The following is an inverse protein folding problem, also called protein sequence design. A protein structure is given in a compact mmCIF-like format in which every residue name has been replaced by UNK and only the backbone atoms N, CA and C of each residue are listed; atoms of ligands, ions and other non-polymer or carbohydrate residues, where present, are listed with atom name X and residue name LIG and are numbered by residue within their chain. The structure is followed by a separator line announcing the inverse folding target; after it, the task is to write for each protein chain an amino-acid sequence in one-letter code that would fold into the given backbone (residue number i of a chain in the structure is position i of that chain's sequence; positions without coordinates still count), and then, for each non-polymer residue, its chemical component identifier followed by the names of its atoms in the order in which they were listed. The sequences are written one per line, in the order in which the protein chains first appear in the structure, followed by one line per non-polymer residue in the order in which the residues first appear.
data_IF_014166020601
#
_entry.id   IF_014166020601
#
_cell.length_a   1.000
_cell.length_b   1.000
_cell.length_c   1.000
_cell.angle_alpha   90.00
_cell.angle_beta   90.00
_cell.angle_gamma   90.00
#
_symmetry.space_group_name_H-M   'P 1'
#
loop_
_entity.id
_entity.type
_entity.pdbx_description
1 polymer ?
#
# COMPACT_ATOMS: atom_id res chain seq x y z
N UNK A 1 14.24 31.10 -12.53
CA UNK A 1 13.85 30.36 -11.10
C UNK A 1 12.91 29.46 -10.74
N UNK A 2 13.36 28.06 -11.38
CA UNK A 2 12.17 26.79 -11.02
C UNK A 2 11.34 27.23 -9.74
N UNK A 3 10.01 27.05 -9.67
CA UNK A 3 9.29 26.77 -8.86
C UNK A 3 9.59 25.66 -7.74
N UNK A 4 9.04 25.75 -6.94
CA UNK A 4 9.41 24.52 -5.81
C UNK A 4 8.19 23.83 -6.20
N UNK A 5 8.84 22.53 -6.78
CA UNK A 5 7.87 21.41 -7.40
C UNK A 5 7.45 20.98 -5.68
N UNK A 6 5.76 21.01 -5.62
CA UNK A 6 5.47 20.90 -4.47
C UNK A 6 5.27 19.27 -4.55
N UNK A 7 6.31 18.65 -3.87
CA UNK A 7 6.45 17.34 -3.53
C UNK A 7 4.83 16.88 -2.36
N UNK A 8 3.80 16.33 -3.29
CA UNK A 8 2.77 15.83 -2.21
C UNK A 8 3.36 15.36 -1.36
N UNK A 9 2.69 15.68 0.29
CA UNK A 9 3.63 14.73 1.52
C UNK A 9 3.11 13.54 1.52
N UNK A 10 4.21 12.49 1.24
CA UNK A 10 3.27 11.07 1.57
C UNK A 10 4.56 10.19 2.50
N UNK A 11 3.92 9.52 2.72
CA UNK A 11 4.69 8.63 4.26
C UNK A 11 4.46 7.00 3.63
N UNK A 12 5.42 6.04 4.27
CA UNK A 12 5.34 5.08 4.79
C UNK A 12 4.67 4.43 5.48
N UNK A 13 3.65 3.68 5.83
CA UNK A 13 3.20 3.36 7.21
C UNK A 13 3.20 1.89 7.52
N UNK A 14 3.63 1.23 8.63
CA UNK A 14 3.01 -0.11 8.88
C UNK A 14 2.02 -0.59 8.88
N UNK A 15 2.01 -1.69 8.06
CA UNK A 15 0.68 -2.25 7.92
C UNK A 15 0.71 -3.87 8.17
N UNK A 16 -0.56 -4.69 8.81
CA UNK A 16 -1.00 -5.95 8.88
C UNK A 16 -1.30 -6.45 7.41
N UNK A 17 -0.37 -7.17 6.72
CA UNK A 17 -1.16 -7.50 5.64
C UNK A 17 -2.61 -9.01 6.38
N UNK A 18 -2.17 -9.19 7.44
CA UNK A 18 -2.72 -10.79 8.06
C UNK A 18 -4.75 -9.91 8.26
N UNK A 19 -4.52 -8.99 8.99
CA UNK A 19 -5.63 -7.97 9.48
C UNK A 19 -6.43 -7.31 8.60
N UNK A 20 -5.84 -6.76 7.60
CA UNK A 20 -6.04 -5.71 6.26
C UNK A 20 -5.51 -4.63 6.88
N UNK A 21 -4.88 -4.41 8.12
CA UNK A 21 -4.93 -2.71 9.16
C UNK A 21 -3.61 -2.28 9.04
N UNK A 22 -3.65 -0.87 9.01
CA UNK A 22 -2.68 -0.16 9.49
C UNK A 22 -2.19 -0.41 10.65
N UNK A 23 -1.31 -0.73 11.09
CA UNK A 23 -0.46 -0.76 12.34
C UNK A 23 -0.44 0.57 13.14
N UNK A 24 -1.26 0.86 14.69
CA UNK A 24 -1.25 1.68 15.29
C UNK A 24 -0.26 1.41 16.36
N UNK A 25 0.05 2.81 17.10
CA UNK A 25 0.35 3.12 18.61
C UNK A 25 -0.71 3.02 19.74
N UNK A 26 -0.20 3.03 20.64
CA UNK A 26 -1.27 3.68 22.09
C UNK A 26 -2.22 4.48 22.14
N UNK A 27 -1.63 5.39 20.79
CA UNK A 27 -2.51 6.58 20.79
C UNK A 27 -3.77 7.05 19.89
N UNK A 28 -3.68 5.60 18.95
CA UNK A 28 -4.33 5.15 18.05
C UNK A 28 -3.75 5.69 16.74
N UNK A 29 -2.03 5.85 16.24
CA UNK A 29 -1.75 6.61 15.30
C UNK A 29 -1.25 5.53 14.69
N UNK A 30 -1.36 6.13 13.44
CA UNK A 30 -0.41 4.86 12.34
C UNK A 30 1.26 5.25 12.61
N UNK A 31 2.20 4.26 12.21
CA UNK A 31 3.29 3.63 12.76
C UNK A 31 4.49 4.12 11.48
N UNK A 32 5.12 4.97 11.00
CA UNK A 32 5.84 5.01 10.31
C UNK A 32 6.83 3.99 9.93
N UNK A 33 7.18 3.33 9.09
CA UNK A 33 8.49 2.82 8.85
C UNK A 33 9.59 3.14 8.74
N UNK A 34 11.26 2.79 9.24
CA UNK A 34 12.40 3.04 8.92
C UNK A 34 12.56 3.23 7.63
N UNK A 35 13.78 3.54 6.72
CA UNK A 35 14.32 2.89 5.61
C UNK A 35 14.75 1.43 5.26
N UNK A 36 14.41 1.17 4.64
CA UNK A 36 14.95 -0.35 4.05
C UNK A 36 13.49 -1.50 4.69
N UNK A 37 12.30 -1.00 5.09
CA UNK A 37 11.43 -1.85 5.70
C UNK A 37 10.25 -1.45 4.21
N UNK A 38 9.32 -2.57 4.46
CA UNK A 38 8.20 -2.26 3.45
C UNK A 38 6.86 -1.30 4.49
N UNK A 39 6.32 -0.76 3.76
CA UNK A 39 4.97 0.13 4.32
C UNK A 39 3.93 0.47 3.27
N UNK A 40 2.94 0.35 4.51
CA UNK A 40 1.51 1.18 2.70
C UNK A 40 2.25 2.58 2.93
N UNK A 41 2.38 2.89 1.47
CA UNK A 41 2.09 4.44 0.79
C UNK A 41 0.97 5.02 1.24
N UNK A 42 0.87 5.57 2.10
CA UNK A 42 -0.11 6.86 2.03
C UNK A 42 0.25 8.06 1.47
N UNK A 43 -0.86 9.01 1.07
CA UNK A 43 -0.57 10.35 0.83
C UNK A 43 -1.03 11.37 1.20
N UNK A 44 -0.27 12.63 1.61
CA UNK A 44 -1.62 13.41 2.97
C UNK A 44 -2.57 14.09 1.57
N UNK A 45 -4.05 14.04 2.38
CA UNK A 45 -4.80 14.92 1.74
C UNK A 45 -4.73 16.12 2.58
N UNK A 46 -4.47 17.26 1.34
CA UNK A 46 -4.59 18.59 2.18
C UNK A 46 -5.85 19.23 0.94
N UNK A 47 -5.78 20.85 1.15
CA UNK A 47 -6.36 21.79 0.09
C UNK A 47 -5.55 21.84 -0.97
N UNK A 48 -4.25 21.63 -1.04
CA UNK A 48 -3.73 21.79 -2.06
C UNK A 48 -3.35 20.25 -2.84
N UNK A 49 -4.26 19.65 -2.31
CA UNK A 49 -3.95 17.66 -3.06
C UNK A 49 -5.18 17.22 -2.57
N UNK A 50 -6.37 17.78 -2.63
CA UNK A 50 -7.69 17.05 -2.64
C UNK A 50 -7.67 15.38 -2.68
N UNK A 51 -8.11 14.80 -2.43
CA UNK A 51 -8.80 13.47 -2.88
C UNK A 51 -10.46 13.75 -2.79
N UNK A 52 -11.06 14.00 -4.11
CA UNK A 52 -12.51 14.31 -4.33
C UNK A 52 -13.21 12.99 -4.03
N UNK A 53 -12.52 11.18 -3.67
CA UNK A 53 -13.93 10.52 -3.85
C UNK A 53 -13.42 9.44 -5.09
N UNK A 54 -14.45 8.78 -5.30
CA UNK A 54 -15.27 8.18 -6.51
C UNK A 54 -16.64 8.98 -6.34
N UNK A 55 -17.03 9.19 -7.61
CA UNK A 55 -18.43 9.74 -7.59
C UNK A 55 -19.52 8.76 -7.84
N UNK A 56 -20.75 9.31 -6.92
CA UNK A 56 -21.67 8.24 -6.79
C UNK A 56 -21.57 6.78 -5.81
N UNK A 57 -20.19 7.29 -4.79
CA UNK A 57 -19.90 5.69 -3.89
C UNK A 57 -18.80 6.47 -2.92
N UNK A 58 -19.82 7.42 -1.66
CA UNK A 58 -18.84 7.63 -1.06
C UNK A 58 -18.46 6.73 0.13
N UNK A 59 -19.23 5.31 0.18
CA UNK A 59 -18.37 4.10 0.88
C UNK A 59 -17.28 4.01 0.67
N UNK A 60 -17.15 3.56 -0.83
CA UNK A 60 -15.77 3.66 -1.50
C UNK A 60 -14.82 4.61 -1.04
N UNK A 61 -15.22 5.53 -1.11
CA UNK A 61 -14.37 6.98 -0.71
C UNK A 61 -14.31 6.86 0.92
N UNK A 62 -14.55 6.68 1.62
CA UNK A 62 -13.92 6.75 2.98
C UNK A 62 -13.52 5.47 3.34
N UNK A 63 -13.43 4.43 2.54
CA UNK A 63 -12.68 3.43 2.62
C UNK A 63 -11.00 3.94 2.23
N UNK A 64 -11.04 4.50 1.11
CA UNK A 64 -9.63 5.01 0.74
C UNK A 64 -8.94 6.13 1.43
N UNK A 65 -9.92 6.61 2.64
CA UNK A 65 -9.36 7.18 3.66
C UNK A 65 -8.66 7.19 4.81
N UNK A 66 -7.82 7.16 5.20
CA UNK A 66 -7.18 6.76 6.78
C UNK A 66 -6.87 7.76 7.51
N UNK A 67 -7.61 8.48 8.43
CA UNK A 67 -7.92 9.43 9.40
C UNK A 67 -6.84 9.00 10.56
N UNK A 68 -6.25 10.63 11.21
CA UNK A 68 -5.57 10.35 12.25
C UNK A 68 -4.21 9.23 11.92
N UNK A 69 -3.43 9.35 10.70
CA UNK A 69 -2.15 8.62 10.72
C UNK A 69 -1.19 9.23 11.36
N UNK A 70 -0.50 10.17 11.34
CA UNK A 70 0.20 10.73 12.26
C UNK A 70 0.32 11.73 13.29
N UNK A 71 -0.98 12.93 13.13
CA UNK A 71 -1.77 13.49 14.42
C UNK A 71 -3.19 13.70 14.55
N UNK A 72 -3.50 13.42 15.73
CA UNK A 72 -5.28 13.70 15.47
C UNK A 72 -5.68 14.50 14.35
N UNK A 73 -6.71 14.22 13.77
CA UNK A 73 -7.27 15.51 12.26
C UNK A 73 -7.11 15.07 11.46
N UNK A 74 -5.55 14.51 11.28
CA UNK A 74 -5.40 14.16 9.95
C UNK A 74 -5.91 13.48 8.48
N UNK A 75 -5.41 13.52 7.35
CA UNK A 75 -6.13 12.42 6.61
C UNK A 75 -5.24 12.14 5.54
N UNK A 76 -5.22 10.76 5.06
CA UNK A 76 -4.78 10.56 3.91
C UNK A 76 -5.56 9.76 3.19
N UNK A 77 -5.17 9.59 2.14
CA UNK A 77 -5.36 8.58 1.05
C UNK A 77 -4.73 7.46 0.97
N UNK A 78 -5.11 5.79 1.28
CA UNK A 78 -4.83 4.88 1.07
C UNK A 78 -4.60 4.61 -0.52
N UNK A 79 -2.96 4.39 -0.86
CA UNK A 79 -3.13 3.76 -2.21
C UNK A 79 -3.17 2.33 -2.51
N UNK A 80 -3.09 1.58 -1.49
CA UNK A 80 -3.23 0.02 -1.14
C UNK A 80 -1.48 -0.40 -2.08
N UNK A 81 -0.89 0.30 -2.17
CA UNK A 81 0.19 -0.04 -2.78
C UNK A 81 1.65 -0.21 -1.38
N UNK A 82 1.97 -1.19 -0.98
CA UNK A 82 3.11 -1.62 -0.53
C UNK A 82 4.33 -1.38 -1.09
N UNK A 83 5.45 -0.65 -0.76
CA UNK A 83 6.75 -0.08 -0.86
C UNK A 83 7.78 -0.09 0.16
N UNK A 84 8.91 -0.59 -0.33
CA UNK A 84 9.78 -0.28 0.73
C UNK A 84 11.20 0.96 -0.17
N UNK A 85 11.39 1.98 0.71
CA UNK A 85 12.42 2.57 0.62
C UNK A 85 13.90 2.64 0.99
N UNK A 86 14.89 2.58 0.49
CA UNK A 86 15.79 2.20 1.04
C UNK A 86 16.71 3.47 1.80
N UNK A 87 17.98 3.50 2.01
CA UNK A 87 18.64 4.89 2.66
C UNK A 87 19.29 5.52 1.61
N UNK A 88 19.46 4.73 0.30
CA UNK A 88 19.79 5.60 -0.69
C UNK A 88 18.29 7.04 -1.43
N UNK A 89 17.31 6.08 -0.70
CA UNK A 89 16.14 6.79 -1.06
C UNK A 89 15.59 6.08 -2.65
N UNK A 90 16.31 4.95 -2.76
CA UNK A 90 15.59 4.31 -4.27
C UNK A 90 14.21 3.72 -3.63
N UNK A 91 12.91 3.55 -4.41
CA UNK A 91 12.21 3.24 -4.27
C UNK A 91 11.89 1.56 -4.96
N UNK A 92 11.18 0.85 -4.33
CA UNK A 92 11.10 -0.66 -4.48
C UNK A 92 9.77 -1.27 -4.32
N UNK A 93 8.43 -1.80 -5.60
CA UNK A 93 7.30 -1.99 -5.12
C UNK A 93 7.85 -3.16 -4.68
N UNK A 94 6.55 -3.53 -3.53
CA UNK A 94 6.56 -5.23 -3.05
C UNK A 94 5.40 -6.00 -3.90
N UNK A 95 4.37 -4.94 -3.02
CA UNK A 95 2.73 -5.86 -3.05
C UNK A 95 1.76 -4.99 -3.13
N UNK A 96 0.81 -5.18 -3.63
CA UNK A 96 -0.80 -4.62 -3.22
C UNK A 96 -1.45 -5.12 -2.47
N UNK A 97 -1.49 -4.49 -1.21
CA UNK A 97 -2.86 -4.64 -0.49
C UNK A 97 -3.94 -5.07 -1.49
N UNK A 98 -4.80 -6.69 -0.93
CA UNK A 98 -5.77 -7.45 -1.86
C UNK A 98 -5.39 -8.51 -2.63
N UNK A 99 -4.34 -7.89 -3.25
CA UNK A 99 -3.90 -9.08 -4.30
C UNK A 99 -2.43 -10.18 -3.67
N UNK A 100 -2.42 -10.52 -2.05
CA UNK A 100 -1.98 -11.03 -1.39
C UNK A 100 -3.16 -12.58 -0.96
N UNK A 101 -2.55 -13.59 -1.10
CA UNK A 101 -3.77 -14.29 -1.06
C UNK A 101 -3.16 -15.67 0.13
N UNK A 102 -4.01 -16.22 1.03
CA UNK A 102 -3.77 -16.88 2.33
C UNK A 102 -4.42 -18.53 1.95
N UNK A 103 -3.31 -19.14 1.59
CA UNK A 103 -3.42 -20.46 1.36
C UNK A 103 -3.22 -21.67 1.99
N UNK A 104 -3.83 -22.89 3.22
CA UNK A 104 -3.75 -23.36 3.91
C UNK A 104 -2.60 -22.55 5.16
N UNK A 105 -3.01 -21.47 5.30
CA UNK A 105 -2.31 -21.00 6.55
C UNK A 105 -0.99 -20.04 5.92
N UNK A 106 -0.91 -19.97 4.89
CA UNK A 106 0.74 -19.70 4.35
C UNK A 106 0.23 -18.29 3.69
N UNK A 107 1.08 -16.87 3.53
CA UNK A 107 0.91 -15.71 2.54
C UNK A 107 1.77 -16.51 1.74
N UNK A 108 0.74 -16.62 0.21
CA UNK A 108 1.21 -16.13 -1.06
C UNK A 108 0.92 -15.11 -1.81
N UNK A 109 2.34 -14.76 -2.07
CA UNK A 109 2.20 -13.05 -2.48
C UNK A 109 2.14 -13.56 -4.67
N UNK A 110 1.22 -13.12 -4.90
CA UNK A 110 1.12 -13.18 -6.48
C UNK A 110 2.18 -12.83 -7.17
N UNK A 111 3.25 -11.91 -6.74
CA UNK A 111 4.21 -11.20 -7.64
C UNK A 111 5.36 -12.50 -7.25
N UNK A 112 5.80 -12.88 -5.97
CA UNK A 112 6.57 -14.11 -5.68
C UNK A 112 6.81 -15.17 -7.09
N UNK A 113 5.30 -15.79 -7.04
CA UNK A 113 4.67 -16.63 -7.98
C UNK A 113 5.10 -16.40 -9.39
N UNK A 114 4.90 -15.14 -9.57
CA UNK A 114 4.69 -14.40 -11.12
C UNK A 114 6.38 -14.62 -11.36
N UNK A 115 7.01 -14.08 -10.24
CA UNK A 115 8.96 -13.97 -10.52
C UNK A 115 9.27 -15.57 -10.35
N UNK A 116 8.54 -16.17 -9.90
CA UNK A 116 9.74 -17.35 -10.40
C UNK A 116 9.15 -18.19 -11.60
N UNK A 117 7.97 -18.02 -11.62
CA UNK A 117 7.32 -18.41 -13.10
C UNK A 117 8.13 -17.68 -14.24
N UNK A 118 8.07 -16.53 -14.18
CA UNK A 118 8.95 -15.79 -15.56
C UNK A 118 10.36 -16.09 -15.44
N UNK A 119 11.27 -16.56 -14.22
CA UNK A 119 12.47 -17.52 -15.14
C UNK A 119 12.38 -18.39 -15.78
N UNK A 120 11.34 -19.35 -16.47
CA UNK A 120 11.28 -20.09 -17.33
C UNK A 120 11.17 -20.04 -18.63
N UNK A 121 12.10 -20.20 -19.47
CA UNK A 121 12.51 -19.34 -21.12
C UNK A 121 11.78 -19.60 -22.09
N UNK A 122 10.55 -20.35 -21.85
CA UNK A 122 9.51 -20.55 -23.00
C UNK A 122 8.20 -19.59 -22.63
N UNK A 123 8.34 -19.37 -21.10
CA UNK A 123 7.15 -18.23 -21.24
C UNK A 123 7.78 -16.64 -21.62
N UNK A 124 6.58 -16.02 -21.72
CA UNK A 124 6.42 -14.33 -22.42
C UNK A 124 6.18 -13.70 -21.42
N UNK A 125 5.06 -14.19 -20.88
CA UNK A 125 4.14 -13.25 -20.08
C UNK A 125 3.85 -13.93 -18.76
N UNK A 126 3.70 -13.54 -17.43
CA UNK A 126 2.61 -14.15 -16.64
C UNK A 126 2.18 -13.29 -15.25
N UNK A 127 0.75 -14.16 -15.14
CA UNK A 127 0.00 -13.21 -14.51
C UNK A 127 -0.69 -13.92 -13.55
N UNK A 128 -0.48 -13.69 -11.88
CA UNK A 128 -0.52 -15.06 -10.94
C UNK A 128 -2.29 -13.88 -10.29
N UNK A 129 -3.10 -14.91 -10.02
CA UNK A 129 -4.45 -14.26 -9.26
C UNK A 129 -5.23 -15.69 -8.61
N UNK A 130 -5.65 -15.31 -7.31
CA UNK A 130 -6.23 -16.44 -6.76
C UNK A 130 -7.68 -16.61 -6.85
N UNK A 131 -8.29 -18.03 -7.20
CA UNK A 131 -9.43 -18.41 -7.37
C UNK A 131 -9.99 -19.24 -5.91
N UNK A 132 -11.28 -19.10 -5.84
CA UNK A 132 -11.77 -19.70 -4.67
C UNK A 132 -11.59 -21.25 -4.74
N UNK A 133 -11.22 -21.92 -4.23
CA UNK A 133 -11.37 -23.46 -4.31
C UNK A 133 -12.19 -24.42 -3.75
N UNK A 134 -12.97 -24.67 -4.18
CA UNK A 134 -14.50 -25.96 -3.55
C UNK A 134 -13.61 -26.55 -2.66
N UNK A 135 -14.41 -26.65 -2.01
CA UNK A 135 -14.10 -27.32 -0.30
C UNK A 135 -14.99 -27.13 0.52
#
# INVERSE_FOLDING_TARGET
PSSPQSFTPYKLIEYNVEEDEPVRDHRGLCIPVRPGETGLLVIKITKNTPFHGYVGDAQKTEKKILRDVLVKGDAYFNSGDLLMIDREGFVYFQDRVGDTFRWKGENVATTEVEAALAMVDFIEEVNVYGVAVPG
#
